data_IF_526098395337
#
_entry.id   IF_526098395337
#
_cell.length_a   1.000
_cell.length_b   1.000
_cell.length_c   1.000
_cell.angle_alpha   90.00
_cell.angle_beta   90.00
_cell.angle_gamma   90.00
#
_symmetry.space_group_name_H-M   'P 1'
#
loop_
_entity.id
_entity.type
_entity.pdbx_description
1 polymer ?
#
# COMPACT_ATOMS: atom_id res chain seq x y z
N UNK A 1 -16.25 11.02 -7.81
CA UNK A 1 -15.28 10.69 -8.71
C UNK A 1 -16.01 9.97 -10.76
N UNK A 2 -14.94 10.76 -11.70
CA UNK A 2 -15.88 10.60 -12.78
C UNK A 2 -15.96 9.33 -13.54
N UNK A 3 -14.37 8.61 -13.54
CA UNK A 3 -14.72 7.38 -14.18
C UNK A 3 -15.13 6.38 -13.05
N UNK A 4 -16.20 5.45 -12.86
CA UNK A 4 -16.10 4.46 -11.69
C UNK A 4 -15.14 3.09 -12.14
N UNK A 5 -14.45 2.74 -10.65
CA UNK A 5 -13.85 1.75 -11.19
C UNK A 5 -13.37 0.87 -9.45
N UNK A 6 -12.68 -0.07 -10.05
CA UNK A 6 -12.10 -1.24 -8.94
C UNK A 6 -11.32 -1.44 -8.65
N UNK A 7 -10.32 -2.11 -7.90
CA UNK A 7 -9.19 -2.23 -7.92
C UNK A 7 -7.99 -1.19 -8.18
N UNK A 8 -8.66 -0.21 -7.87
CA UNK A 8 -7.53 1.60 -8.21
C UNK A 8 -6.65 2.00 -6.95
N UNK A 9 -5.56 2.73 -7.00
CA UNK A 9 -4.70 3.00 -6.32
C UNK A 9 -5.26 4.14 -5.53
N UNK A 10 -5.18 4.28 -4.44
CA UNK A 10 -5.69 5.98 -3.63
C UNK A 10 -4.67 6.45 -3.03
N UNK A 11 -3.90 7.78 -2.87
CA UNK A 11 -3.21 8.31 -1.81
C UNK A 11 -3.83 9.61 -1.80
N UNK A 12 -3.59 10.34 -0.35
CA UNK A 12 -3.88 11.79 -0.24
C UNK A 12 -2.56 12.42 -0.18
N UNK A 13 -2.50 13.35 -0.84
CA UNK A 13 -1.48 14.24 -1.04
C UNK A 13 -1.72 16.00 -0.62
N UNK A 14 -1.10 16.73 0.07
CA UNK A 14 -1.24 17.69 0.60
C UNK A 14 -3.00 18.13 0.64
N UNK A 15 -3.69 17.44 0.90
CA UNK A 15 -4.79 17.36 1.47
C UNK A 15 -6.14 17.14 0.16
N UNK A 16 -5.38 16.73 -0.74
CA UNK A 16 -6.08 16.35 -2.31
C UNK A 16 -5.65 14.82 -2.18
N UNK A 17 -7.21 14.11 -2.57
CA UNK A 17 -7.40 12.72 -2.56
C UNK A 17 -6.94 12.02 -4.24
N UNK A 18 -5.89 11.35 -4.13
CA UNK A 18 -5.78 10.67 -5.70
C UNK A 18 -6.64 9.69 -6.26
N UNK A 19 -6.72 9.26 -6.90
CA UNK A 19 -6.88 8.28 -7.50
C UNK A 19 -6.64 7.42 -8.69
N UNK A 20 -5.87 6.35 -9.00
CA UNK A 20 -5.08 6.10 -10.03
C UNK A 20 -5.09 4.78 -10.88
N UNK A 21 -5.29 4.49 -11.98
CA UNK A 21 -5.71 3.43 -12.84
C UNK A 21 -6.71 2.52 -12.28
N UNK A 22 -6.52 1.06 -12.29
CA UNK A 22 -8.08 0.14 -11.60
C UNK A 22 -8.52 -0.30 -12.81
N UNK A 23 -9.72 -0.82 -12.95
CA UNK A 23 -10.51 -1.44 -13.31
C UNK A 23 -12.16 -0.79 -13.56
N UNK A 24 -12.79 -0.90 -15.00
CA UNK A 24 -13.97 -1.06 -14.89
C UNK A 24 -14.87 -2.09 -14.65
N UNK A 25 -15.95 -2.03 -14.74
CA UNK A 25 -16.59 -3.37 -14.42
C UNK A 25 -16.46 -4.81 -15.54
N UNK A 26 -16.44 -4.06 -16.64
CA UNK A 26 -16.46 -5.13 -17.93
C UNK A 26 -14.89 -5.78 -18.09
N UNK A 27 -14.05 -5.40 -17.24
CA UNK A 27 -12.50 -5.62 -16.99
C UNK A 27 -11.69 -4.63 -17.62
N UNK A 28 -12.07 -4.05 -17.94
CA UNK A 28 -11.43 -3.13 -19.11
C UNK A 28 -9.64 -1.99 -18.03
N UNK A 29 -8.80 -2.40 -18.07
CA UNK A 29 -7.59 -1.28 -17.16
C UNK A 29 -7.68 0.00 -17.48
N UNK A 30 -7.51 0.49 -16.57
CA UNK A 30 -7.66 2.14 -16.46
C UNK A 30 -6.28 2.88 -16.21
N UNK A 31 -6.26 3.75 -17.18
CA UNK A 31 -4.95 4.38 -17.22
C UNK A 31 -4.92 5.99 -16.73
N UNK A 32 -6.04 6.26 -16.81
CA UNK A 32 -6.38 7.43 -16.37
C UNK A 32 -5.98 7.32 -14.65
N UNK A 33 -6.37 9.05 -14.07
CA UNK A 33 -5.49 9.53 -12.72
C UNK A 33 -6.73 10.45 -12.73
N UNK A 34 -7.57 10.77 -11.92
CA UNK A 34 -8.10 11.79 -10.99
C UNK A 34 -7.81 12.54 -9.34
N UNK A 35 -7.99 13.51 -9.38
CA UNK A 35 -7.64 14.14 -7.93
C UNK A 35 -8.77 14.88 -7.16
N UNK A 36 -9.48 14.24 -6.26
CA UNK A 36 -10.18 15.35 -5.00
C UNK A 36 -9.70 16.40 -4.83
N UNK A 37 -10.63 17.33 -4.74
CA UNK A 37 -10.33 18.72 -4.11
C UNK A 37 -11.51 18.66 -3.32
N UNK A 38 -11.29 18.62 -1.44
CA UNK A 38 -12.32 18.50 -0.50
C UNK A 38 -12.93 20.16 -1.00
N UNK A 39 -12.41 20.92 -0.80
CA UNK A 39 -12.80 22.66 -0.48
C UNK A 39 -13.95 22.68 -1.75
N UNK A 40 -13.07 22.70 -3.03
CA UNK A 40 -14.11 22.41 -4.39
C UNK A 40 -14.94 21.86 -4.01
N UNK A 41 -15.57 20.24 -3.71
CA UNK A 41 -15.98 19.04 -3.67
C UNK A 41 -16.08 18.20 -4.57
N UNK A 42 -14.96 18.59 -5.30
CA UNK A 42 -14.88 17.98 -7.31
C UNK A 42 -13.81 17.06 -7.39
N UNK A 43 -14.17 15.93 -8.37
CA UNK A 43 -13.11 15.30 -8.91
C UNK A 43 -12.38 16.13 -10.18
N UNK A 44 -11.85 16.31 -10.49
CA UNK A 44 -10.87 16.05 -11.75
C UNK A 44 -10.35 15.28 -12.40
N UNK A 45 -9.90 15.52 -13.59
CA UNK A 45 -9.20 14.27 -14.53
C UNK A 45 -7.27 14.96 -14.72
N UNK A 46 -6.71 14.54 -14.22
CA UNK A 46 -4.94 14.55 -14.42
C UNK A 46 -4.65 13.92 -15.54
N UNK A 47 -3.10 13.68 -15.97
CA UNK A 47 -2.70 13.03 -16.41
C UNK A 47 -2.66 11.65 -16.25
N UNK A 48 -2.76 10.72 -17.30
CA UNK A 48 -2.81 9.64 -16.85
C UNK A 48 -1.11 8.39 -17.10
N UNK A 49 -1.60 7.76 -16.84
CA UNK A 49 -0.03 6.70 -16.88
C UNK A 49 -0.02 6.31 -18.16
N UNK A 50 1.36 5.78 -19.16
CA UNK A 50 1.67 5.08 -20.04
C UNK A 50 1.22 3.71 -20.05
N UNK A 51 1.01 3.12 -19.21
CA UNK A 51 0.61 1.65 -19.44
C UNK A 51 -0.46 1.52 -18.06
N UNK A 52 -1.66 0.83 -18.44
CA UNK A 52 -2.91 0.48 -17.59
C UNK A 52 -2.66 -0.68 -16.47
N UNK A 53 -2.84 -0.44 -15.24
CA UNK A 53 -2.69 -1.49 -14.18
C UNK A 53 -4.23 -1.54 -13.35
N UNK A 54 -3.71 -2.53 -12.87
CA UNK A 54 -4.62 -2.78 -11.65
C UNK A 54 -3.93 -3.64 -10.20
N UNK A 55 -5.20 -3.39 -9.35
CA UNK A 55 -4.07 -4.10 -7.84
C UNK A 55 -3.13 -3.17 -7.57
N UNK A 56 -2.55 -2.02 -8.20
CA UNK A 56 -1.72 -1.42 -7.61
C UNK A 56 -1.93 -0.76 -6.04
N UNK A 57 -0.99 -0.14 -5.74
CA UNK A 57 -0.65 0.42 -4.34
C UNK A 57 -0.29 1.95 -4.76
N UNK A 58 -1.24 2.76 -3.76
CA UNK A 58 -0.22 4.37 -4.09
C UNK A 58 -0.09 4.72 -2.61
N UNK A 59 1.09 5.47 -2.42
CA UNK A 59 0.60 6.78 -1.11
C UNK A 59 1.14 7.99 -1.31
N UNK A 60 0.94 8.76 -0.32
CA UNK A 60 1.40 10.00 -0.52
C UNK A 60 2.73 10.00 0.27
N UNK A 61 3.64 10.64 -0.24
CA UNK A 61 5.39 10.84 0.65
C UNK A 61 6.03 11.89 -0.05
N UNK A 62 6.54 13.04 0.91
CA UNK A 62 7.27 14.11 0.19
C UNK A 62 6.48 15.04 -0.42
N UNK A 63 5.21 15.30 -0.76
CA UNK A 63 4.03 16.15 -1.59
C UNK A 63 3.96 15.72 -3.08
N UNK A 64 4.54 14.06 -2.89
CA UNK A 64 4.10 13.24 -3.97
C UNK A 64 3.43 11.60 -3.65
N UNK A 65 2.64 11.42 -4.98
CA UNK A 65 1.58 10.36 -5.05
C UNK A 65 2.72 9.38 -5.62
N UNK A 66 2.83 8.72 -4.86
CA UNK A 66 3.96 6.97 -5.53
C UNK A 66 3.08 5.86 -5.84
N UNK A 67 3.19 5.32 -7.12
CA UNK A 67 2.07 3.91 -7.27
C UNK A 67 3.04 3.26 -7.73
N UNK A 68 2.75 1.85 -7.63
CA UNK A 68 3.95 0.36 -7.19
C UNK A 68 2.80 -0.30 -7.59
N UNK A 69 3.82 -1.70 -7.99
CA UNK A 69 3.50 -2.47 -8.10
C UNK A 69 1.53 -3.23 -9.29
N UNK A 70 1.10 -4.21 -8.53
CA UNK A 70 0.10 -4.13 -9.57
C UNK A 70 0.31 -4.63 -10.61
N UNK A 71 -0.81 -5.39 -11.27
CA UNK A 71 -0.86 -6.09 -12.84
C UNK A 71 -0.80 -5.64 -13.76
N UNK A 72 -0.39 -5.73 -15.09
CA UNK A 72 -1.00 -5.07 -16.58
C UNK A 72 -1.08 -6.62 -17.47
N UNK A 73 -1.47 -6.21 -18.28
CA UNK A 73 -1.69 -7.25 -19.27
C UNK A 73 -0.71 -7.31 -20.06
N UNK A 74 -0.07 -6.16 -19.96
CA UNK A 74 1.61 -6.33 -20.44
C UNK A 74 2.63 -6.68 -20.20
N UNK A 75 2.86 -7.24 -18.97
CA UNK A 75 3.83 -7.52 -18.21
C UNK A 75 3.25 -8.72 -17.71
N UNK A 76 4.59 -9.86 -18.32
CA UNK A 76 4.60 -11.31 -17.81
C UNK A 76 5.38 -11.78 -16.20
N UNK A 77 5.31 -11.03 -15.31
CA UNK A 77 5.11 -10.53 -14.22
C UNK A 77 5.56 -10.08 -13.22
N UNK A 78 5.93 -9.68 -11.95
CA UNK A 78 5.53 -8.13 -10.99
C UNK A 78 6.54 -7.20 -11.18
N UNK A 79 5.51 -6.39 -11.99
CA UNK A 79 6.39 -5.25 -12.55
C UNK A 79 7.47 -4.32 -11.31
N UNK A 80 8.59 -3.52 -11.03
CA UNK A 80 9.20 -2.72 -10.28
C UNK A 80 9.14 -1.77 -10.07
N UNK A 81 8.18 -1.31 -11.45
CA UNK A 81 8.24 0.55 -11.68
C UNK A 81 7.58 0.60 -10.64
N UNK A 82 8.07 2.18 -9.92
CA UNK A 82 7.30 3.15 -9.51
C UNK A 82 6.77 4.28 -10.24
N UNK A 83 5.80 4.72 -10.39
CA UNK A 83 5.22 6.01 -10.86
C UNK A 83 5.39 7.01 -10.00
N UNK A 84 5.75 8.02 -10.24
CA UNK A 84 5.55 9.52 -8.99
C UNK A 84 5.29 10.60 -9.69
N UNK A 85 3.64 11.04 -9.31
CA UNK A 85 3.59 12.50 -9.68
C UNK A 85 3.92 13.32 -8.60
N UNK A 86 4.15 14.48 -9.65
CA UNK A 86 4.36 15.77 -9.06
C UNK A 86 3.39 16.86 -9.36
N UNK A 87 2.50 16.74 -7.91
CA UNK A 87 1.03 17.93 -8.27
C UNK A 87 1.91 19.32 -8.55
N UNK A 88 2.70 19.54 -8.30
CA UNK A 88 2.95 21.19 -8.63
C UNK A 88 4.12 21.04 -9.90
N UNK A 89 4.04 20.02 -10.54
CA UNK A 89 4.78 19.83 -12.10
C UNK A 89 3.81 19.02 -13.32
N UNK A 90 2.23 18.93 -12.36
CA UNK A 90 1.09 18.07 -13.26
C UNK A 90 1.45 16.73 -14.08
N UNK A 91 2.86 16.04 -14.02
CA UNK A 91 3.45 15.34 -14.82
C UNK A 91 3.71 13.69 -13.50
N UNK A 92 4.08 13.07 -14.08
CA UNK A 92 4.56 11.70 -13.76
C UNK A 92 5.88 11.63 -13.95
N UNK A 93 6.77 10.97 -13.21
CA UNK A 93 7.83 10.13 -13.78
C UNK A 93 7.85 9.11 -13.41
N UNK A 94 8.30 8.43 -14.13
CA UNK A 94 8.92 6.52 -13.82
C UNK A 94 9.91 6.50 -13.30
N UNK A 95 10.32 5.57 -12.18
CA UNK A 95 11.47 5.22 -11.53
C UNK A 95 11.83 3.76 -11.36
N UNK A 96 12.67 2.81 -11.74
CA UNK A 96 12.94 1.89 -12.38
C UNK A 96 13.98 1.42 -10.66
N UNK A 97 14.00 0.57 -10.39
CA UNK A 97 14.15 -0.55 -8.57
C UNK A 97 12.81 -0.22 -7.86
N UNK A 98 11.66 -0.30 -7.82
CA UNK A 98 10.64 -0.13 -7.01
C UNK A 98 10.45 -1.71 -6.46
N UNK A 99 9.53 -1.44 -5.33
CA UNK A 99 8.46 -2.96 -4.56
C UNK A 99 7.88 -3.96 -5.49
N UNK A 100 7.36 -4.72 -5.08
CA UNK A 100 6.98 -5.65 -6.27
C UNK A 100 5.97 -6.39 -5.27
N UNK A 101 4.99 -5.67 -5.38
CA UNK A 101 3.48 -6.29 -4.87
C UNK A 101 3.24 -5.51 -3.29
N UNK A 102 2.96 -4.65 -3.34
CA UNK A 102 2.87 -3.94 -1.85
C UNK A 102 1.71 -4.38 -1.40
N UNK A 103 1.44 -5.00 -0.19
CA UNK A 103 0.24 -5.36 0.45
C UNK A 103 -0.35 -4.47 1.50
N UNK A 104 0.44 -4.25 2.03
CA UNK A 104 0.23 -2.66 2.64
C UNK A 104 1.72 -1.88 3.19
N UNK A 105 1.24 -1.00 3.40
CA UNK A 105 2.42 0.23 3.50
C UNK A 105 2.10 0.89 4.75
N UNK A 106 2.81 2.12 5.21
CA UNK A 106 3.14 2.56 5.98
C UNK A 106 3.69 3.80 6.02
N UNK A 107 4.26 5.42 6.25
CA UNK A 107 4.56 6.30 6.49
C UNK A 107 5.11 6.53 7.56
N UNK A 108 6.58 6.33 8.08
CA UNK A 108 6.57 6.75 9.38
C UNK A 108 7.87 7.40 9.45
N UNK A 109 7.74 8.58 9.91
CA UNK A 109 8.54 9.98 9.28
C UNK A 109 9.30 10.41 8.59
N UNK A 110 9.84 10.03 7.90
CA UNK A 110 10.72 10.29 6.45
C UNK A 110 10.97 8.72 5.71
N UNK A 111 9.94 7.98 6.25
CA UNK A 111 10.35 6.72 5.45
C UNK A 111 9.03 5.89 5.05
N UNK A 112 9.04 5.81 3.72
CA UNK A 112 8.17 4.88 3.09
C UNK A 112 8.13 3.15 3.49
N UNK A 113 7.47 2.87 4.15
CA UNK A 113 7.84 1.51 4.80
C UNK A 113 6.37 0.42 3.83
N UNK A 114 7.31 -0.44 3.02
CA UNK A 114 6.08 -1.39 2.67
C UNK A 114 6.31 -3.14 2.71
N UNK A 115 5.11 -3.57 3.09
CA UNK A 115 5.16 -5.06 2.88
C UNK A 115 4.90 -5.89 1.58
N UNK A 116 5.71 -6.25 1.55
CA UNK A 116 5.73 -6.94 -0.09
C UNK A 116 4.49 -8.33 0.32
N UNK A 117 4.18 -8.95 -0.93
CA UNK A 117 3.35 -10.16 -0.60
C UNK A 117 4.10 -11.37 -0.79
N UNK A 118 5.62 -11.18 -1.31
CA UNK A 118 6.25 -12.61 -1.34
C UNK A 118 7.26 -12.65 -0.05
N UNK A 119 7.55 -11.40 0.57
CA UNK A 119 8.44 -11.10 1.51
C UNK A 119 7.63 -11.14 3.17
N UNK A 120 7.16 -11.96 3.42
CA UNK A 120 5.67 -11.58 4.43
C UNK A 120 7.05 -11.50 6.14
N UNK A 121 8.16 -11.33 6.02
CA UNK A 121 8.89 -11.51 7.33
C UNK A 121 9.91 -10.27 6.88
N UNK A 122 9.84 -9.34 5.94
CA UNK A 122 10.94 -8.32 5.95
C UNK A 122 9.70 -7.11 5.44
N UNK A 123 10.29 -5.89 5.75
CA UNK A 123 10.49 -4.57 5.54
C UNK A 123 10.99 -4.31 4.27
N UNK A 124 10.28 -3.41 3.12
CA UNK A 124 10.47 -2.53 2.19
C UNK A 124 10.83 -1.28 2.89
N UNK A 125 12.13 -0.42 2.92
CA UNK A 125 12.19 1.11 3.51
C UNK A 125 12.58 1.63 2.19
N UNK A 126 11.69 2.59 1.82
CA UNK A 126 12.42 3.30 0.90
C UNK A 126 13.12 4.97 1.37
N UNK A 127 14.30 4.62 1.05
CA UNK A 127 15.02 5.78 1.31
C UNK A 127 14.86 6.93 0.27
N UNK A 128 14.80 8.51 0.19
CA UNK A 128 14.30 9.18 -0.43
C UNK A 128 15.48 9.98 -0.98
N UNK A 129 16.46 10.03 -0.14
CA UNK A 129 17.75 10.83 -0.61
C UNK A 129 18.17 9.95 -1.80
N UNK A 130 18.70 8.82 -2.15
CA UNK A 130 19.17 7.75 -3.19
C UNK A 130 18.39 7.06 -3.92
N UNK A 131 16.70 7.24 -3.24
CA UNK A 131 16.13 6.58 -4.57
C UNK A 131 16.22 5.07 -4.52
N UNK A 132 16.22 4.68 -3.02
CA UNK A 132 16.85 3.12 -2.77
C UNK A 132 15.65 2.69 -1.71
N UNK A 133 15.67 1.23 -2.00
CA UNK A 133 14.59 0.00 -1.27
C UNK A 133 15.93 -0.59 -0.55
N UNK A 134 15.96 -0.98 0.85
CA UNK A 134 16.53 -1.44 1.70
C UNK A 134 15.33 -2.33 2.62
N UNK A 135 15.49 -3.89 2.17
CA UNK A 135 15.19 -4.60 3.01
C UNK A 135 15.57 -4.70 4.37
N UNK A 136 14.80 -4.65 5.59
CA UNK A 136 14.96 -4.65 6.81
C UNK A 136 13.96 -6.17 7.01
N UNK A 137 14.59 -6.35 8.24
CA UNK A 137 14.13 -8.30 8.66
C UNK A 137 12.79 -6.98 9.45
N UNK A 138 11.89 -7.97 9.67
CA UNK A 138 10.92 -7.46 11.03
C UNK A 138 10.92 -8.63 12.16
N UNK A 139 11.30 -7.59 13.57
CA UNK A 139 12.05 -8.25 14.55
C UNK A 139 10.69 -9.39 14.72
N UNK A 140 10.66 -10.47 15.19
CA UNK A 140 10.00 -11.48 15.72
C UNK A 140 9.86 -10.74 17.81
N UNK A 141 8.70 -10.51 17.12
CA UNK A 141 8.11 -10.33 18.84
C UNK A 141 6.85 -11.38 19.47
N UNK A 142 7.32 -12.36 20.15
CA UNK A 142 5.67 -12.84 20.67
C UNK A 142 5.37 -14.10 19.34
N UNK A 143 6.25 -15.30 19.79
CA UNK A 143 5.53 -16.55 19.35
C UNK A 143 6.15 -17.67 18.82
N UNK A 144 7.80 -17.04 18.40
CA UNK A 144 9.00 -18.10 18.13
C UNK A 144 10.30 -17.99 18.71
N UNK A 145 9.99 -16.96 19.91
CA UNK A 145 10.78 -17.33 20.81
C UNK A 145 11.01 -18.04 22.11
N UNK A 146 10.17 -18.97 22.04
CA UNK A 146 9.96 -20.23 23.42
C UNK A 146 9.78 -21.32 22.57
N UNK A 147 11.04 -21.60 21.85
CA UNK A 147 11.86 -22.78 21.61
C UNK A 147 12.71 -23.19 22.99
N UNK A 148 12.31 -23.12 24.14
CA UNK A 148 12.88 -23.84 25.18
C UNK A 148 12.10 -25.37 25.07
N UNK A 149 12.97 -26.11 25.06
CA UNK A 149 13.09 -27.39 25.07
C UNK A 149 11.56 -28.26 26.17
N UNK A 150 11.39 -29.45 26.41
CA UNK A 150 10.10 -30.48 26.66
C UNK A 150 9.08 -30.07 25.69
N UNK A 151 8.44 -30.56 24.75
CA UNK A 151 7.06 -31.16 24.13
C UNK A 151 6.02 -31.26 25.14
N UNK A 152 4.72 -30.54 24.89
CA UNK A 152 3.58 -31.02 24.90
C UNK A 152 2.49 -30.17 24.46
N UNK A 153 2.03 -30.17 23.45
CA UNK A 153 1.02 -29.81 23.03
C UNK A 153 -0.24 -29.21 23.23
N UNK A 154 -0.70 -28.03 24.04
CA UNK A 154 -1.87 -27.26 23.88
C UNK A 154 -2.69 -26.05 23.71
N UNK A 155 -3.64 -25.87 23.26
CA UNK A 155 -4.08 -24.86 22.62
C UNK A 155 -5.12 -23.75 23.96
N UNK A 156 -4.79 -22.66 23.86
CA UNK A 156 -5.71 -21.60 24.25
C UNK A 156 -4.73 -20.52 23.82
N UNK A 157 -5.72 -19.41 23.31
CA UNK A 157 -5.66 -18.32 23.40
C UNK A 157 -6.57 -17.21 23.89
N UNK A 158 -6.09 -16.93 25.63
CA UNK A 158 -6.02 -15.87 26.44
C UNK A 158 -6.05 -14.35 26.30
N UNK A 159 -6.38 -13.59 25.86
CA UNK A 159 -6.18 -12.20 25.48
C UNK A 159 -6.46 -11.37 26.93
N UNK A 160 -5.31 -11.38 27.82
CA UNK A 160 -5.50 -10.04 28.51
C UNK A 160 -5.74 -9.16 28.84
N UNK A 161 -6.63 -8.21 27.71
CA UNK A 161 -6.89 -6.95 28.09
C UNK A 161 -8.36 -6.63 27.93
N UNK A 162 -9.41 -8.03 27.68
CA UNK A 162 -10.33 -7.97 28.04
C UNK A 162 -11.19 -8.10 29.27
N UNK A 163 -10.65 -7.19 30.17
CA UNK A 163 -11.51 -6.75 31.55
C UNK A 163 -12.61 -6.06 31.51
N UNK A 164 -14.10 -6.62 31.52
CA UNK A 164 -15.19 -6.12 31.69
C UNK A 164 -16.12 -7.22 32.38
N UNK A 165 -16.50 -7.10 33.16
CA UNK A 165 -16.85 -8.19 34.45
C UNK A 165 -18.11 -7.69 34.45
N UNK A 166 -19.59 -8.50 34.23
CA UNK A 166 -20.90 -8.55 34.39
C UNK A 166 -21.19 -10.32 34.91
N UNK A 167 -20.65 -10.61 36.36
CA UNK A 167 -21.34 -12.13 36.75
C UNK A 167 -23.13 -11.38 36.79
N UNK A 168 -23.54 -12.41 36.23
CA UNK A 168 -24.89 -13.14 36.67
C UNK A 168 -24.83 -14.91 37.19
N UNK A 169 -24.52 -15.06 38.59
CA UNK A 169 -24.76 -16.31 39.12
C UNK A 169 -26.48 -16.12 39.80
N UNK A 170 -27.00 -17.55 38.98
CA UNK A 170 -27.83 -18.38 39.92
C UNK A 170 -27.57 -19.98 40.21
N UNK A 171 -27.98 -21.00 41.12
CA UNK A 171 -28.22 -21.84 41.57
C UNK A 171 -28.22 -23.09 40.81
#
# INVERSE_FOLDING_TARGET
>A
MNVARYDFACAEVDGRVYAVEGCRAEGESLSCAEVYDPDANAWASIEGLRRPRWGCFACGFEGRVYVMGGRSSFTIGNSRSVEVYSPGKGAWVQMKKGCVMVKAHAVVGDRLCCMEWKNERRLAVFTPADNSWKLVPVPLTGAQALVSASGYWMRSFYCSQCRETRGIARS
#
